data_IF_589126673387
#
_entry.id   IF_589126673387
#
_cell.length_a   1.000
_cell.length_b   1.000
_cell.length_c   1.000
_cell.angle_alpha   90.00
_cell.angle_beta   90.00
_cell.angle_gamma   90.00
#
_symmetry.space_group_name_H-M   'P 1'
#
loop_
_entity.id
_entity.type
_entity.pdbx_description
1 polymer ?
#
# COMPACT_ATOMS: atom_id res chain seq x y z
N UNK A 1 1.69 5.64 -12.97
CA UNK A 1 1.79 6.93 -12.78
C UNK A 1 1.39 7.33 -11.65
N UNK A 2 2.00 6.87 -10.19
CA UNK A 2 1.54 7.20 -9.00
C UNK A 2 2.61 8.52 -8.30
N UNK A 3 3.34 8.95 -8.85
CA UNK A 3 4.29 10.10 -8.20
C UNK A 3 3.45 10.86 -7.88
N UNK A 4 2.57 12.02 -8.80
CA UNK A 4 1.87 13.38 -8.85
C UNK A 4 1.43 13.06 -7.53
N UNK A 5 0.59 11.90 -7.16
CA UNK A 5 -0.24 11.66 -6.33
C UNK A 5 -0.07 11.53 -5.08
N UNK A 6 1.20 11.11 -4.87
CA UNK A 6 1.90 11.10 -3.58
C UNK A 6 2.43 12.69 -3.16
N UNK A 7 2.81 13.05 -4.36
CA UNK A 7 3.27 14.93 -4.31
C UNK A 7 1.47 15.52 -3.94
N UNK A 8 0.55 15.36 -4.29
CA UNK A 8 -0.69 15.85 -3.81
C UNK A 8 -0.94 15.81 -1.83
N UNK A 9 -0.66 14.03 -1.89
CA UNK A 9 -1.20 13.75 -0.30
C UNK A 9 -0.19 14.28 0.25
N UNK A 10 1.11 14.61 0.25
CA UNK A 10 2.55 14.91 0.94
C UNK A 10 1.98 16.77 1.44
N UNK A 11 1.48 17.40 0.10
CA UNK A 11 0.82 18.32 0.54
C UNK A 11 -0.41 18.87 1.05
N UNK A 12 -1.22 17.75 0.68
CA UNK A 12 -2.32 18.36 1.73
C UNK A 12 -2.14 18.13 2.97
N UNK A 13 -1.38 16.76 3.63
CA UNK A 13 -1.93 16.49 4.71
C UNK A 13 -0.49 16.82 5.57
N UNK A 14 0.55 17.23 5.20
CA UNK A 14 1.46 18.21 6.12
C UNK A 14 2.40 17.14 6.82
N UNK A 15 2.62 16.14 7.69
CA UNK A 15 2.65 15.03 8.34
C UNK A 15 2.20 14.10 8.21
N UNK A 16 0.90 13.56 7.70
CA UNK A 16 0.44 12.51 7.54
C UNK A 16 1.40 11.09 6.90
N UNK A 17 0.90 10.32 8.14
CA UNK A 17 1.53 8.91 7.59
C UNK A 17 1.13 8.15 6.15
N UNK A 18 2.10 8.41 5.20
CA UNK A 18 1.72 7.70 3.81
C UNK A 18 2.34 6.40 4.13
N UNK A 19 1.81 5.36 3.36
CA UNK A 19 2.00 4.28 2.84
C UNK A 19 2.25 3.55 1.72
N UNK A 20 3.16 2.89 0.93
CA UNK A 20 2.69 2.42 -0.26
C UNK A 20 3.07 0.84 0.29
N UNK A 21 1.62 0.12 -0.69
CA UNK A 21 1.93 -1.52 -0.51
C UNK A 21 2.39 -1.56 -1.97
N UNK A 22 3.64 -2.61 -2.26
CA UNK A 22 3.97 -2.56 -3.22
C UNK A 22 4.92 -4.03 -3.22
N UNK A 23 5.22 -4.87 -4.44
CA UNK A 23 6.20 -6.13 -4.72
C UNK A 23 6.83 -5.75 -5.24
N UNK A 24 8.45 -6.51 -5.12
CA UNK A 24 9.85 -6.50 -5.70
C UNK A 24 10.33 -5.13 -6.28
N UNK A 25 10.32 -4.89 -7.50
CA UNK A 25 10.69 -4.01 -8.03
C UNK A 25 10.15 -2.62 -8.22
N UNK A 26 8.98 -2.91 -7.98
CA UNK A 26 8.06 -1.63 -8.09
C UNK A 26 7.82 -1.21 -6.40
N UNK A 27 8.64 -1.85 -5.60
CA UNK A 27 8.68 -1.37 -4.13
C UNK A 27 10.49 0.12 -4.13
N UNK A 28 11.51 -0.59 -4.69
CA UNK A 28 12.29 -0.35 -5.64
C UNK A 28 12.21 0.96 -6.02
N UNK A 29 10.91 1.12 -7.09
CA UNK A 29 10.79 2.75 -7.57
C UNK A 29 10.19 3.79 -6.96
N UNK A 30 9.23 3.60 -5.86
CA UNK A 30 8.63 3.93 -4.80
C UNK A 30 9.87 4.62 -3.85
N UNK A 31 11.08 3.54 -3.30
CA UNK A 31 12.03 3.97 -2.56
C UNK A 31 13.39 5.30 -3.28
N UNK A 32 13.17 5.02 -4.56
CA UNK A 32 14.12 6.28 -5.02
C UNK A 32 13.01 7.54 -5.23
N UNK A 33 12.06 7.50 -4.66
CA UNK A 33 10.65 8.71 -4.92
C UNK A 33 11.16 9.82 -3.86
N UNK A 34 11.36 11.42 -4.24
CA UNK A 34 11.70 12.07 -3.29
C UNK A 34 10.69 12.05 -2.02
N UNK A 35 9.85 11.89 -2.60
CA UNK A 35 8.31 11.91 -1.23
C UNK A 35 8.86 10.93 -0.17
N UNK A 36 9.63 9.51 -0.39
CA UNK A 36 9.74 8.71 0.89
C UNK A 36 8.57 8.10 1.33
N UNK A 37 7.44 7.37 1.35
CA UNK A 37 6.25 7.09 1.25
C UNK A 37 6.83 5.61 2.39
N UNK A 38 6.38 5.21 3.18
CA UNK A 38 6.72 3.66 4.07
C UNK A 38 6.02 2.25 3.09
N UNK A 39 7.23 1.83 2.82
CA UNK A 39 7.00 0.74 1.72
C UNK A 39 6.00 -0.39 2.78
N UNK A 40 5.44 -0.61 1.94
CA UNK A 40 4.99 -1.78 2.84
C UNK A 40 5.36 -3.05 1.73
N UNK A 41 6.56 -3.75 2.08
CA UNK A 41 6.87 -4.60 0.63
C UNK A 41 5.92 -6.04 0.79
N UNK A 42 5.58 -6.29 -0.39
CA UNK A 42 4.32 -7.89 -0.32
C UNK A 42 4.88 -8.46 -1.55
N UNK A 43 5.85 -9.57 -0.97
CA UNK A 43 5.73 -10.60 -2.49
C UNK A 43 4.53 -11.49 -2.76
N UNK A 44 4.17 -11.13 -3.84
CA UNK A 44 2.89 -11.49 -4.50
C UNK A 44 4.25 -13.24 -5.22
N UNK A 45 4.26 -14.23 -4.37
CA UNK A 45 4.59 -15.30 -5.18
C UNK A 45 3.42 -16.11 -6.20
N UNK A 46 4.06 -15.54 -7.73
CA UNK A 46 2.83 -16.00 -8.96
C UNK A 46 2.50 -17.82 -8.66
N UNK A 47 1.05 -17.78 -8.84
CA UNK A 47 0.06 -19.19 -9.15
C UNK A 47 -0.64 -19.07 -8.16
N UNK A 48 -0.75 -18.44 -6.75
CA UNK A 48 -1.45 -19.05 -5.29
C UNK A 48 -2.20 -17.54 -5.35
N UNK A 49 -3.44 -17.42 -4.60
CA UNK A 49 -3.89 -16.27 -3.99
C UNK A 49 -3.45 -15.43 -2.63
N UNK A 50 -2.71 -16.82 -1.95
CA UNK A 50 -1.70 -16.69 -0.83
C UNK A 50 -2.62 -16.12 0.78
N UNK A 51 -3.72 -16.71 0.18
CA UNK A 51 -4.72 -15.79 1.60
C UNK A 51 -4.42 -15.61 3.21
N UNK A 52 -3.72 -16.72 3.44
CA UNK A 52 -3.06 -16.92 4.35
C UNK A 52 -1.79 -15.45 4.64
N UNK A 53 -1.44 -15.52 4.00
CA UNK A 53 -0.24 -14.71 3.79
C UNK A 53 -0.78 -12.77 3.80
N UNK A 54 -1.96 -12.68 3.09
CA UNK A 54 -2.86 -11.57 2.79
C UNK A 54 -3.61 -11.51 4.13
N UNK A 55 -3.98 -12.11 5.10
CA UNK A 55 -4.52 -11.59 6.15
C UNK A 55 -3.51 -11.51 7.16
N UNK A 56 -1.81 -12.26 7.23
CA UNK A 56 -1.15 -11.87 7.96
C UNK A 56 -1.02 -10.11 7.79
N UNK A 57 -0.27 -9.80 6.74
CA UNK A 57 -0.44 -8.37 6.29
C UNK A 57 -1.20 -7.61 6.57
N UNK A 58 -2.75 -7.93 6.12
CA UNK A 58 -4.03 -7.17 6.50
C UNK A 58 -3.92 -6.90 8.27
N UNK A 59 -3.68 -7.91 8.87
CA UNK A 59 -3.37 -7.79 10.06
C UNK A 59 -2.04 -6.35 10.62
N UNK A 60 -1.20 -6.52 10.26
CA UNK A 60 -0.09 -5.56 10.11
C UNK A 60 -0.48 -4.18 9.69
N UNK A 61 -1.71 -3.77 8.53
CA UNK A 61 -1.89 -2.97 8.25
C UNK A 61 -2.72 -2.20 9.09
N UNK A 62 -3.75 -3.19 9.54
CA UNK A 62 -4.69 -2.59 10.59
C UNK A 62 -4.22 -2.02 11.62
N UNK A 63 -3.22 -2.71 12.72
CA UNK A 63 -2.36 -2.34 13.63
C UNK A 63 -1.63 -0.87 13.40
N UNK A 64 -1.00 -0.52 11.84
CA UNK A 64 -0.92 0.62 11.85
C UNK A 64 -1.95 1.90 11.52
N UNK A 65 -3.41 1.49 11.60
CA UNK A 65 -4.76 2.59 11.90
C UNK A 65 -5.02 3.41 10.65
N UNK A 66 -4.54 3.03 9.61
CA UNK A 66 -4.60 3.96 8.74
C UNK A 66 -6.13 4.33 8.45
N UNK A 67 -6.10 5.68 8.10
CA UNK A 67 -7.65 6.23 7.68
C UNK A 67 -8.59 6.28 6.31
N UNK A 68 -7.35 5.82 5.56
CA UNK A 68 -8.30 6.06 3.82
C UNK A 68 -7.22 5.00 3.37
N UNK A 69 -7.49 4.34 2.53
CA UNK A 69 -7.05 3.42 1.15
C UNK A 69 -6.84 3.69 -0.42
N UNK A 70 -6.08 3.88 -0.60
CA UNK A 70 -6.15 4.51 -1.93
C UNK A 70 -5.76 3.46 -3.15
N UNK A 71 -6.91 2.64 -3.82
CA UNK A 71 -6.47 1.23 -4.56
C UNK A 71 -6.67 2.41 -5.84
N UNK A 72 -5.07 1.99 -6.53
CA UNK A 72 -4.55 2.98 -8.01
C UNK A 72 -5.20 1.39 -9.04
N UNK A 73 -4.91 0.48 -8.64
CA UNK A 73 -4.70 -0.87 -9.78
C UNK A 73 -6.40 -1.25 -9.69
N UNK A 74 -6.88 -1.38 -11.15
CA UNK A 74 -8.20 -1.76 -11.83
C UNK A 74 -8.17 -3.56 -11.07
N UNK A 75 -8.02 -3.90 -10.10
CA UNK A 75 -8.26 -5.21 -10.09
C UNK A 75 -8.14 -5.49 -8.55
N UNK A 76 -9.44 -6.61 -8.20
CA UNK A 76 -9.66 -7.08 -7.63
C UNK A 76 -8.85 -7.53 -5.77
N UNK A 77 -7.70 -8.13 -6.45
CA UNK A 77 -7.01 -8.35 -5.87
C UNK A 77 -6.03 -7.31 -4.96
N UNK A 78 -6.48 -5.84 -5.58
CA UNK A 78 -5.51 -4.63 -4.48
C UNK A 78 -6.70 -4.32 -3.92
N UNK A 79 -7.77 -4.55 -3.30
CA UNK A 79 -8.51 -4.26 -3.03
C UNK A 79 -8.80 -5.02 -1.28
N UNK A 80 -8.11 -6.34 -1.45
CA UNK A 80 -8.33 -7.42 -0.45
C UNK A 80 -7.90 -6.97 0.35
N UNK A 81 -6.87 -6.37 0.63
CA UNK A 81 -5.92 -6.34 2.03
C UNK A 81 -6.34 -4.75 2.63
N UNK A 82 -6.72 -4.39 1.73
CA UNK A 82 -7.66 -2.83 2.56
C UNK A 82 -8.50 -3.40 3.51
N UNK A 83 -9.54 -3.56 2.29
CA UNK A 83 -11.07 -4.69 2.98
C UNK A 83 -10.75 -5.45 4.41
N UNK A 84 -10.14 -6.54 3.88
CA UNK A 84 -8.93 -7.71 5.44
C UNK A 84 -8.98 -5.95 6.38
N UNK A 85 -8.11 -5.44 6.11
CA UNK A 85 -7.56 -4.35 7.43
C UNK A 85 -8.92 -3.88 7.91
N UNK A 86 -10.02 -3.57 7.42
CA UNK A 86 -10.98 -2.74 7.51
C UNK A 86 -10.57 -0.94 8.37
N UNK A 87 -10.26 -1.10 6.80
CA UNK A 87 -9.95 0.85 6.27
C UNK A 87 -10.98 1.51 6.01
N UNK A 88 -11.62 2.19 6.43
CA UNK A 88 -12.81 2.76 6.09
C UNK A 88 -12.59 3.46 4.52
#
# INVERSE_FOLDING_TARGET
MTQPLLEHIALAEGSGRCAVLADGVIADVFEAMPQRPQILRFQESHGRLQWRKRQVLARQVRSLGFSHALILPHSLKSSLIPWLAGIP
#
